data_IF_984285075786
#
_entry.id   IF_984285075786
#
_cell.length_a   1.000
_cell.length_b   1.000
_cell.length_c   1.000
_cell.angle_alpha   90.00
_cell.angle_beta   90.00
_cell.angle_gamma   90.00
#
_symmetry.space_group_name_H-M   'P 1'
#
loop_
_entity.id
_entity.type
_entity.pdbx_description
1 polymer ?
#
# COMPACT_ATOMS: atom_id res chain seq x y z
N UNK A 1 10.93 -4.64 -14.88
CA UNK A 1 9.47 -4.66 -15.11
C UNK A 1 9.12 -3.10 -14.13
N UNK A 2 9.97 -2.40 -13.47
CA UNK A 2 9.05 -0.88 -13.56
C UNK A 2 9.81 -0.09 -14.76
N UNK A 3 11.07 -0.38 -15.35
CA UNK A 3 11.48 0.40 -16.39
C UNK A 3 10.70 -0.17 -17.62
N UNK A 4 9.94 -1.58 -17.83
CA UNK A 4 9.53 -1.98 -18.68
C UNK A 4 7.97 -0.99 -19.03
N UNK A 5 7.41 -1.02 -17.35
CA UNK A 5 6.00 -0.15 -17.60
C UNK A 5 6.49 1.10 -17.49
N UNK A 6 7.49 1.72 -17.42
CA UNK A 6 8.07 3.19 -17.79
C UNK A 6 7.80 3.31 -19.24
N UNK A 7 8.40 2.34 -19.85
CA UNK A 7 9.17 2.12 -21.31
C UNK A 7 7.66 1.78 -22.37
N UNK A 8 6.37 1.13 -21.97
CA UNK A 8 5.81 0.70 -22.03
C UNK A 8 4.63 2.64 -22.14
N UNK A 9 4.40 2.71 -21.11
CA UNK A 9 4.05 4.09 -20.75
C UNK A 9 4.50 5.07 -22.11
N UNK A 10 5.50 5.12 -22.26
CA UNK A 10 6.49 6.33 -22.97
C UNK A 10 6.45 5.77 -24.24
N UNK A 11 6.10 4.40 -24.51
CA UNK A 11 6.26 4.59 -26.20
C UNK A 11 5.10 4.31 -26.57
N UNK A 12 3.62 4.27 -25.66
CA UNK A 12 2.58 5.11 -26.56
C UNK A 12 2.27 6.63 -26.10
N UNK A 13 2.78 6.83 -25.14
CA UNK A 13 2.86 8.93 -24.65
C UNK A 13 3.53 9.56 -26.13
N UNK A 14 3.90 9.46 -26.82
CA UNK A 14 4.71 10.85 -28.06
C UNK A 14 4.28 12.19 -26.94
N UNK A 15 3.47 12.26 -26.45
CA UNK A 15 3.47 13.60 -25.83
C UNK A 15 3.79 13.83 -24.50
N UNK A 16 3.77 15.10 -23.97
CA UNK A 16 4.17 15.33 -22.88
C UNK A 16 3.09 15.26 -22.13
N UNK A 17 2.85 14.66 -20.76
CA UNK A 17 1.30 14.76 -20.26
C UNK A 17 1.56 16.17 -19.11
N UNK A 18 0.61 16.25 -19.38
CA UNK A 18 -0.13 17.60 -17.88
C UNK A 18 0.37 17.36 -17.11
N UNK A 19 -0.16 16.12 -16.35
CA UNK A 19 -0.42 15.45 -14.91
C UNK A 19 -0.44 13.63 -15.48
N UNK A 20 0.40 13.40 -14.42
CA UNK A 20 1.04 11.80 -14.15
C UNK A 20 0.69 11.19 -12.68
N UNK A 21 0.07 10.38 -12.28
CA UNK A 21 -0.18 10.03 -11.31
C UNK A 21 0.51 8.46 -10.92
N UNK A 22 1.24 8.71 -9.92
CA UNK A 22 1.66 7.21 -9.32
C UNK A 22 1.31 7.11 -8.00
N UNK A 23 0.48 5.58 -8.35
CA UNK A 23 -0.42 5.37 -6.89
C UNK A 23 -0.32 3.67 -6.99
N UNK A 24 1.01 3.78 -6.32
CA UNK A 24 1.51 1.83 -6.28
C UNK A 24 2.14 1.79 -4.82
N UNK A 25 2.37 0.65 -4.21
CA UNK A 25 2.31 0.14 -3.17
C UNK A 25 2.06 -0.47 -2.13
N UNK A 26 0.49 -1.03 -2.86
CA UNK A 26 -0.66 -1.40 -1.64
C UNK A 26 -0.42 -3.28 -2.01
N UNK A 27 -0.04 -3.49 -2.99
CA UNK A 27 0.57 -5.01 -3.64
C UNK A 27 1.69 -5.05 -2.97
N UNK A 28 2.47 -4.24 -3.01
CA UNK A 28 4.09 -4.63 -2.88
C UNK A 28 4.38 -4.39 -1.22
N UNK A 29 3.45 -4.09 -0.46
CA UNK A 29 2.65 -4.43 0.63
C UNK A 29 2.45 -5.40 1.54
N UNK A 30 2.04 -6.44 0.25
CA UNK A 30 1.44 -7.47 0.20
C UNK A 30 1.91 -8.61 1.19
N UNK A 31 1.69 -9.52 2.25
CA UNK A 31 2.17 -10.62 2.37
C UNK A 31 1.95 -11.72 1.87
N UNK A 32 3.53 -12.13 1.09
CA UNK A 32 3.50 -13.57 0.22
C UNK A 32 4.26 -14.60 1.62
N UNK A 33 4.16 -15.50 1.66
CA UNK A 33 5.16 -16.39 2.24
C UNK A 33 6.07 -17.55 1.78
N UNK A 34 6.03 -16.77 0.10
CA UNK A 34 6.79 -17.13 -0.65
C UNK A 34 7.92 -16.19 -0.87
N UNK A 35 7.89 -15.30 -0.57
CA UNK A 35 8.26 -13.80 -0.93
C UNK A 35 8.87 -13.43 -2.40
N UNK A 36 7.79 -13.82 -2.93
CA UNK A 36 7.91 -13.82 -4.86
C UNK A 36 6.95 -12.33 -5.31
N UNK A 37 6.02 -12.24 -4.27
CA UNK A 37 5.12 -11.49 -4.81
C UNK A 37 4.97 -10.26 -3.96
N UNK A 38 5.69 -9.98 -3.26
CA UNK A 38 5.88 -8.42 -2.15
C UNK A 38 7.18 -7.97 -2.49
N UNK A 39 7.37 -6.75 -2.82
CA UNK A 39 8.36 -5.66 -3.12
C UNK A 39 9.49 -5.05 -1.88
N UNK A 40 10.20 -6.09 -1.55
CA UNK A 40 10.75 -5.14 0.13
C UNK A 40 10.77 -3.85 0.15
N UNK A 41 10.75 -3.03 1.22
CA UNK A 41 10.87 -1.82 1.41
C UNK A 41 11.50 -1.03 0.82
N UNK A 42 12.97 -1.58 1.03
CA UNK A 42 14.37 -0.92 0.29
C UNK A 42 14.30 -0.82 -1.10
N UNK A 43 14.05 -2.30 -1.68
CA UNK A 43 13.70 -2.01 -3.23
C UNK A 43 13.15 -1.40 -3.98
N UNK A 44 12.07 -1.08 -3.15
CA UNK A 44 10.45 -0.13 -3.13
C UNK A 44 11.00 1.25 -3.58
N UNK A 45 11.56 1.76 -2.54
CA UNK A 45 11.66 3.07 -2.02
C UNK A 45 13.46 3.40 -3.47
N UNK A 46 13.93 2.23 -3.80
CA UNK A 46 15.24 2.52 -4.39
C UNK A 46 14.48 2.87 -6.50
N UNK A 47 13.44 1.97 -6.80
CA UNK A 47 12.00 1.51 -7.83
C UNK A 47 11.84 3.05 -7.76
N UNK A 48 10.96 3.51 -6.78
CA UNK A 48 10.37 4.83 -6.63
C UNK A 48 11.41 6.32 -6.74
N UNK A 49 12.65 6.12 -6.41
CA UNK A 49 13.50 6.74 -6.49
C UNK A 49 13.88 7.35 -8.23
N UNK A 50 14.10 5.97 -8.69
CA UNK A 50 14.61 5.80 -10.24
C UNK A 50 13.73 5.96 -11.05
N UNK A 51 12.13 5.68 -10.98
CA UNK A 51 10.86 6.55 -11.34
C UNK A 51 10.86 7.71 -11.60
N UNK A 52 10.97 8.50 -10.75
CA UNK A 52 10.95 10.08 -10.14
C UNK A 52 12.03 10.36 -10.98
N UNK A 53 13.05 10.07 -11.32
CA UNK A 53 14.05 10.61 -11.82
C UNK A 53 14.49 10.59 -13.06
N UNK A 54 13.40 9.48 -13.36
CA UNK A 54 13.47 9.12 -14.90
C UNK A 54 12.54 10.19 -15.62
N UNK A 55 11.29 10.22 -14.53
CA UNK A 55 9.85 10.88 -15.20
C UNK A 55 10.62 12.05 -15.30
N UNK A 56 11.21 12.95 -14.43
CA UNK A 56 11.95 14.35 -14.32
C UNK A 56 12.41 14.69 -15.82
N UNK A 57 13.06 13.49 -16.07
CA UNK A 57 14.58 13.64 -17.53
C UNK A 57 13.50 13.51 -18.61
N UNK A 58 12.54 12.81 -18.64
CA UNK A 58 12.08 12.53 -19.77
C UNK A 58 10.40 13.78 -20.01
N UNK A 59 9.91 14.02 -18.82
CA UNK A 59 8.93 14.87 -18.89
C UNK A 59 9.00 15.99 -18.35
N UNK A 60 9.91 16.70 -19.08
CA UNK A 60 10.32 18.15 -18.32
C UNK A 60 8.98 19.26 -18.00
N UNK A 61 8.17 19.14 -18.09
CA UNK A 61 7.05 19.75 -18.28
C UNK A 61 5.58 19.31 -17.31
N UNK A 62 5.87 17.96 -17.39
CA UNK A 62 5.05 17.22 -16.84
C UNK A 62 5.07 17.27 -15.28
N UNK A 63 3.35 17.44 -14.53
CA UNK A 63 3.55 17.35 -13.23
C UNK A 63 3.58 15.93 -12.56
N UNK A 64 4.15 15.51 -11.60
CA UNK A 64 3.52 14.17 -11.01
C UNK A 64 2.99 14.03 -9.68
N UNK A 65 2.17 13.40 -9.53
CA UNK A 65 1.36 13.22 -8.11
C UNK A 65 1.53 12.06 -7.53
N UNK A 66 2.47 11.83 -6.39
CA UNK A 66 2.80 10.87 -5.93
C UNK A 66 1.53 10.52 -4.94
N UNK A 67 0.82 9.39 -5.06
CA UNK A 67 0.01 8.64 -3.99
C UNK A 67 -0.10 7.95 -3.03
N UNK A 68 0.03 8.02 -2.15
CA UNK A 68 0.37 6.95 -0.89
C UNK A 68 -0.70 5.61 -1.23
N UNK A 69 -0.07 4.57 -0.99
CA UNK A 69 -1.05 3.42 -1.06
C UNK A 69 -2.11 3.45 0.51
N UNK A 70 -3.69 3.38 0.35
CA UNK A 70 -4.35 3.40 1.09
C UNK A 70 -4.70 2.10 2.25
N UNK A 71 -4.62 2.40 3.38
CA UNK A 71 -4.07 1.00 4.92
C UNK A 71 -5.81 -0.12 4.37
N UNK A 72 -5.09 -1.24 4.15
CA UNK A 72 -6.49 -1.89 3.84
C UNK A 72 -7.42 -2.11 5.06
N UNK A 73 -8.32 -2.66 5.12
CA UNK A 73 -9.00 -3.24 6.17
C UNK A 73 -8.72 -4.83 6.00
N UNK A 74 -8.74 -5.69 7.21
CA UNK A 74 -8.25 -6.73 7.05
C UNK A 74 -9.41 -7.75 6.17
N UNK A 75 -8.91 -8.22 4.82
CA UNK A 75 -10.25 -9.25 4.03
C UNK A 75 -11.00 -10.12 4.90
N UNK A 76 -9.78 -10.59 5.68
CA UNK A 76 -10.53 -12.26 6.07
C UNK A 76 -11.91 -11.74 7.03
N UNK A 77 -12.31 -10.82 7.07
CA UNK A 77 -13.07 -10.02 8.05
C UNK A 77 -14.74 -10.14 6.80
N UNK A 78 -14.07 -9.81 5.75
CA UNK A 78 -15.48 -9.53 4.74
C UNK A 78 -15.76 -10.99 4.18
N UNK A 79 -14.60 -11.80 4.03
CA UNK A 79 -15.26 -13.40 3.97
C UNK A 79 -15.13 -13.81 5.08
N UNK A 80 -16.09 -13.49 5.94
CA UNK A 80 -16.23 -13.99 7.12
C UNK A 80 -15.47 -15.50 8.05
N UNK A 81 -14.08 -15.27 7.52
CA UNK A 81 -13.19 -16.51 7.95
C UNK A 81 -13.14 -16.33 9.89
N UNK A 82 -13.09 -17.41 10.26
CA UNK A 82 -13.06 -17.56 11.63
C UNK A 82 -11.39 -17.36 11.45
N UNK A 83 -10.84 -16.65 12.61
CA UNK A 83 -9.28 -16.01 12.56
C UNK A 83 -8.17 -17.16 12.69
N UNK A 84 -7.61 -17.99 11.97
CA UNK A 84 -6.91 -19.17 11.71
C UNK A 84 -5.52 -18.78 11.29
N UNK A 85 -4.81 -18.47 11.60
CA UNK A 85 -3.31 -19.07 10.95
C UNK A 85 -1.98 -18.92 11.24
N UNK A 86 -0.14 -18.20 10.72
CA UNK A 86 0.75 -17.58 11.42
C UNK A 86 1.09 -16.79 11.82
N UNK A 87 1.67 -16.39 13.02
CA UNK A 87 1.91 -14.98 13.20
C UNK A 87 3.36 -14.26 12.24
N UNK A 88 3.10 -12.97 11.61
CA UNK A 88 3.97 -12.74 10.91
C UNK A 88 5.13 -11.87 11.38
N UNK A 89 6.77 -11.65 10.95
CA UNK A 89 7.83 -10.97 11.98
C UNK A 89 8.45 -10.55 10.45
N UNK A 90 8.29 -8.85 11.27
CA UNK A 90 9.14 -8.01 10.16
C UNK A 90 10.77 -8.07 10.10
N UNK A 91 11.38 -8.50 9.68
CA UNK A 91 12.83 -8.03 9.69
C UNK A 91 13.23 -7.79 8.10
N UNK A 92 13.89 -6.98 8.30
CA UNK A 92 14.96 -6.47 7.07
C UNK A 92 13.92 -6.35 5.78
N UNK A 93 13.11 -5.50 6.18
CA UNK A 93 11.93 -4.60 5.38
C UNK A 93 11.39 -6.11 4.66
N UNK A 94 11.20 -7.44 5.15
CA UNK A 94 10.88 -8.31 4.64
C UNK A 94 9.50 -8.92 5.52
N UNK A 95 8.47 -9.33 5.13
CA UNK A 95 7.46 -10.22 5.99
C UNK A 95 7.97 -11.22 6.09
N UNK A 96 7.91 -12.39 6.93
CA UNK A 96 8.65 -13.93 6.97
C UNK A 96 7.34 -14.46 8.25
N UNK A 97 6.68 -15.86 7.48
CA UNK A 97 6.42 -16.91 8.48
C UNK A 97 7.17 -16.87 10.11
N UNK A 98 7.09 -16.65 11.38
CA UNK A 98 7.75 -17.31 12.17
C UNK A 98 8.10 -18.71 11.45
N UNK A 99 9.58 -19.59 12.09
CA UNK A 99 9.20 -20.84 12.30
C UNK A 99 8.63 -21.76 13.42
N UNK A 100 6.99 -22.37 13.15
CA UNK A 100 6.40 -22.94 14.20
C UNK A 100 7.67 -24.39 14.15
N UNK A 101 7.88 -24.09 15.51
CA UNK A 101 9.04 -25.48 15.75
C UNK A 101 8.40 -26.54 15.79
N UNK A 102 8.29 -27.24 14.58
CA UNK A 102 7.38 -28.80 14.48
C UNK A 102 7.21 -28.90 12.68
N UNK A 103 8.66 -29.29 12.51
CA UNK A 103 8.57 -29.55 10.71
C UNK A 103 7.13 -30.46 10.09
N UNK A 104 6.53 -30.11 9.18
CA UNK A 104 6.01 -30.70 8.30
C UNK A 104 5.47 -29.82 6.76
N UNK A 105 5.20 -29.77 5.67
CA UNK A 105 5.18 -29.33 4.53
C UNK A 105 3.91 -29.19 4.30
N UNK A 106 3.21 -27.87 4.08
CA UNK A 106 1.96 -27.42 4.05
C UNK A 106 1.17 -27.74 2.60
N UNK A 107 0.32 -28.99 2.20
CA UNK A 107 -0.08 -29.42 1.52
C UNK A 107 -1.51 -30.37 1.71
N UNK A 108 -1.59 -31.24 2.11
CA UNK A 108 -1.93 -32.24 2.09
C UNK A 108 -2.69 -32.48 3.84
N UNK A 109 -2.49 -32.13 4.85
CA UNK A 109 -3.06 -32.16 6.12
C UNK A 109 -4.24 -31.70 6.46
N UNK A 110 -4.67 -30.39 5.64
CA UNK A 110 -6.07 -29.67 6.22
C UNK A 110 -6.98 -30.14 6.05
N UNK A 111 -7.36 -31.50 5.73
CA UNK A 111 -8.66 -32.25 5.59
C UNK A 111 -9.37 -32.92 6.44
N UNK A 112 -8.52 -33.09 7.80
CA UNK A 112 -8.87 -33.72 9.06
C UNK A 112 -8.01 -33.47 10.37
N UNK A 113 -8.89 -33.15 11.28
CA UNK A 113 -8.22 -33.13 12.99
C UNK A 113 -8.85 -31.23 13.31
N UNK A 114 -9.54 -31.28 14.15
CA UNK A 114 -9.56 -30.55 15.37
C UNK A 114 -8.32 -29.77 15.36
N UNK A 115 -8.00 -28.57 15.05
CA UNK A 115 -7.25 -27.36 15.57
C UNK A 115 -7.71 -26.87 16.71
N UNK A 116 -9.03 -26.93 17.59
CA UNK A 116 -9.51 -26.13 18.27
C UNK A 116 -8.67 -26.61 19.53
N UNK A 117 -8.25 -27.82 19.73
CA UNK A 117 -7.71 -28.33 20.88
C UNK A 117 -6.33 -27.83 21.13
N UNK A 118 -5.51 -26.84 20.01
CA UNK A 118 -4.27 -26.51 20.22
C UNK A 118 -4.05 -25.17 21.03
N UNK A 119 -5.19 -24.26 21.21
CA UNK A 119 -5.14 -22.67 21.74
C UNK A 119 -5.87 -22.81 22.78
N UNK A 120 -6.67 -23.56 23.41
CA UNK A 120 -7.40 -23.37 24.14
C UNK A 120 -6.67 -22.38 25.83
N UNK A 121 -5.33 -22.63 26.16
CA UNK A 121 -5.47 -22.07 26.97
C UNK A 121 -4.00 -20.89 27.02
N UNK A 122 -3.65 -20.49 25.74
CA UNK A 122 -2.68 -19.30 25.71
C UNK A 122 -3.76 -18.10 25.57
N UNK A 123 -3.02 -17.29 26.28
CA UNK A 123 -3.57 -15.44 26.52
C UNK A 123 -4.12 -15.31 24.88
N UNK A 124 -5.11 -14.78 24.99
CA UNK A 124 -5.83 -14.22 23.40
C UNK A 124 -4.61 -12.85 23.07
N UNK A 125 -3.51 -13.62 22.52
CA UNK A 125 -2.76 -12.80 21.83
C UNK A 125 -3.58 -12.34 20.22
N UNK A 126 -4.09 -11.22 20.10
CA UNK A 126 -4.73 -11.15 19.25
C UNK A 126 -3.87 -10.92 17.39
N UNK A 127 -3.75 -12.61 17.33
CA UNK A 127 -3.08 -12.68 16.44
C UNK A 127 -3.55 -12.83 14.86
N UNK A 128 -3.66 -11.48 14.36
CA UNK A 128 -4.40 -11.63 13.40
C UNK A 128 -3.15 -12.33 11.86
N UNK A 129 -3.58 -13.48 11.83
CA UNK A 129 -2.96 -14.37 10.52
C UNK A 129 -3.11 -14.18 9.44
N UNK A 130 -2.01 -13.80 8.59
CA UNK A 130 -2.01 -13.40 7.46
C UNK A 130 -2.11 -14.46 6.50
N UNK A 131 -2.83 -14.57 5.44
CA UNK A 131 -2.97 -15.50 4.31
C UNK A 131 -1.80 -14.52 3.47
N UNK A 132 -1.82 -15.76 2.32
CA UNK A 132 -0.85 -14.92 1.07
C UNK A 132 -1.75 -14.21 0.35
N UNK A 133 -0.99 -12.68 -0.14
CA UNK A 133 -1.57 -11.92 -0.44
C UNK A 133 -2.53 -11.16 0.48
N UNK A 134 -2.94 -11.32 2.09
CA UNK A 134 -3.03 -10.15 2.87
C UNK A 134 -2.08 -8.86 3.13
N UNK A 135 -2.79 -7.52 3.08
CA UNK A 135 -2.30 -6.84 3.67
C UNK A 135 -2.44 -6.24 4.92
N UNK A 136 -1.69 -5.92 6.05
CA UNK A 136 -1.09 -5.36 7.32
C UNK A 136 -1.71 -3.89 7.06
N UNK A 137 -2.21 -2.95 7.89
CA UNK A 137 -1.88 -1.32 8.03
C UNK A 137 -0.60 -0.94 8.28
N UNK A 138 -0.05 -1.71 9.22
CA UNK A 138 1.24 -1.41 9.83
C UNK A 138 2.50 -1.76 8.96
N UNK A 139 2.19 -2.31 7.91
CA UNK A 139 3.36 -2.97 6.94
C UNK A 139 3.04 -1.45 5.67
N UNK A 140 1.82 -1.52 5.40
CA UNK A 140 1.16 -0.89 4.46
C UNK A 140 1.93 0.66 4.44
N UNK A 141 1.84 1.19 5.62
CA UNK A 141 1.90 2.09 6.66
C UNK A 141 3.84 2.50 6.24
N UNK A 142 4.87 1.29 6.30
CA UNK A 142 5.80 1.67 5.61
C UNK A 142 6.13 2.48 4.14
N UNK A 143 5.57 1.68 3.66
CA UNK A 143 4.76 2.18 2.05
C UNK A 143 4.75 3.34 1.68
N UNK A 144 3.78 4.05 2.36
CA UNK A 144 2.99 5.41 2.69
C UNK A 144 4.37 6.26 2.77
N UNK A 145 5.05 5.99 4.08
CA UNK A 145 5.88 7.14 4.81
C UNK A 145 7.26 7.13 3.58
N UNK A 146 7.52 5.86 2.73
CA UNK A 146 8.52 5.88 1.98
C UNK A 146 7.89 6.87 0.73
N UNK A 147 6.54 6.48 0.29
CA UNK A 147 6.08 8.01 -0.62
C UNK A 147 6.36 9.25 -0.63
N UNK A 148 5.92 9.65 1.08
CA UNK A 148 6.25 10.37 1.32
C UNK A 148 7.47 11.08 1.47
N UNK A 149 8.25 10.43 1.74
CA UNK A 149 9.70 11.04 2.09
C UNK A 149 10.23 10.98 0.70
N UNK A 150 9.75 10.01 -0.07
CA UNK A 150 10.82 10.64 -1.35
C UNK A 150 9.69 11.80 -2.26
N UNK A 151 8.36 12.12 -1.54
CA UNK A 151 8.35 13.53 -1.71
C UNK A 151 8.86 14.79 -1.48
N UNK A 152 9.42 14.45 -0.02
CA UNK A 152 9.99 15.35 0.73
C UNK A 152 11.26 15.93 0.15
N UNK A 153 11.81 14.66 -0.42
CA UNK A 153 13.50 15.24 -0.97
C UNK A 153 13.69 15.42 -2.22
N UNK A 154 12.41 15.78 -2.93
CA UNK A 154 11.63 16.89 -4.27
C UNK A 154 11.43 17.65 -4.10
N UNK A 155 11.00 18.62 -2.69
CA UNK A 155 9.92 19.43 -2.62
C UNK A 155 10.80 21.01 -3.21
N UNK A 156 12.10 20.30 -3.73
CA UNK A 156 12.88 21.57 -4.62
C UNK A 156 12.14 21.88 -6.23
N UNK A 157 11.38 20.42 -6.50
CA UNK A 157 10.99 20.83 -8.24
C UNK A 157 9.67 20.61 -7.62
N UNK A 158 9.11 21.82 -8.06
CA UNK A 158 7.86 22.35 -7.89
C UNK A 158 6.74 21.40 -8.97
N UNK A 159 7.50 20.48 -9.62
CA UNK A 159 6.86 19.54 -10.71
C UNK A 159 5.67 18.40 -9.77
N UNK A 160 6.79 18.30 -8.65
CA UNK A 160 6.14 16.73 -7.67
C UNK A 160 5.47 17.24 -6.74
N UNK A 161 4.37 16.63 -6.36
CA UNK A 161 3.58 16.22 -5.53
C UNK A 161 3.48 15.12 -4.84
N UNK A 162 2.73 15.09 -3.27
CA UNK A 162 2.00 14.00 -2.60
C UNK A 162 1.24 14.14 -2.43
N UNK A 163 0.22 13.15 -2.47
CA UNK A 163 -1.49 12.90 -1.66
C UNK A 163 -1.16 11.57 -1.14
N UNK A 164 -1.68 12.46 0.28
CA UNK A 164 -1.52 10.96 1.74
C UNK A 164 -3.21 10.77 1.37
N UNK A 165 -3.39 9.88 1.14
CA UNK A 165 -4.52 8.75 1.54
C UNK A 165 -4.97 8.35 2.76
N UNK A 166 -3.89 8.36 3.31
CA UNK A 166 -4.48 8.39 4.93
C UNK A 166 -5.32 9.30 5.44
N UNK A 167 -3.90 10.71 5.36
CA UNK A 167 -4.96 12.15 5.48
C UNK A 167 -6.07 11.97 4.91
N UNK A 168 -6.45 11.96 3.48
CA UNK A 168 -7.75 12.02 3.28
C UNK A 168 -9.05 11.24 3.82
N UNK A 169 -8.41 9.86 3.95
CA UNK A 169 -9.29 8.77 5.21
C UNK A 169 -9.44 9.26 6.55
N UNK A 170 -8.88 9.91 6.97
CA UNK A 170 -8.67 10.15 8.37
C UNK A 170 -8.39 11.52 9.57
N UNK A 171 -7.90 12.11 8.11
CA UNK A 171 -7.26 13.32 8.50
C UNK A 171 -6.05 13.48 9.22
N UNK A 172 -5.64 14.81 9.51
CA UNK A 172 -4.66 15.02 10.60
C UNK A 172 -4.59 15.26 11.87
N UNK A 173 -3.50 15.06 12.79
CA UNK A 173 -3.88 15.67 13.63
C UNK A 173 -3.00 17.45 13.76
N UNK A 174 -3.05 17.76 14.90
CA UNK A 174 -2.02 19.01 14.99
C UNK A 174 -0.71 19.38 14.91
N UNK A 175 -0.09 18.18 15.03
CA UNK A 175 1.09 17.84 14.57
C UNK A 175 1.55 16.71 13.75
N UNK A 176 0.37 16.87 12.85
CA UNK A 176 1.01 16.19 11.21
C UNK A 176 0.68 14.26 11.25
N UNK A 177 0.11 13.99 12.61
CA UNK A 177 0.23 12.73 12.72
C UNK A 177 -1.76 12.05 12.11
N UNK A 178 -1.43 10.83 11.68
CA UNK A 178 -2.55 10.43 10.97
C UNK A 178 -2.41 8.60 11.86
N UNK A 179 -3.83 8.94 12.60
CA UNK A 179 -4.39 7.82 13.11
C UNK A 179 -5.08 6.82 12.36
N UNK A 180 -4.59 5.11 12.08
CA UNK A 180 -5.88 4.68 11.83
C UNK A 180 -6.43 4.62 12.50
N UNK A 181 -8.16 4.42 11.69
CA UNK A 181 -8.98 4.01 12.40
C UNK A 181 -10.26 2.91 11.30
N UNK A 182 -10.55 2.01 12.14
CA UNK A 182 -10.67 0.70 11.28
C UNK A 182 -12.50 1.03 10.23
N UNK A 183 -12.97 1.67 11.43
CA UNK A 183 -14.37 1.67 10.74
C UNK A 183 -14.80 2.77 9.82
N UNK A 184 -13.93 3.99 9.66
CA UNK A 184 -13.89 5.16 9.18
C UNK A 184 -13.06 4.52 7.49
N UNK A 185 -12.10 2.97 7.74
CA UNK A 185 -11.32 2.49 6.16
C UNK A 185 -12.64 2.38 6.16
N UNK A 186 -13.21 1.26 6.55
CA UNK A 186 -14.56 0.05 6.20
C UNK A 186 -15.70 1.04 5.15
N UNK A 187 -15.97 2.40 5.42
CA UNK A 187 -16.32 3.32 5.04
C UNK A 187 -16.40 3.04 3.19
N UNK A 188 -14.44 3.72 3.07
CA UNK A 188 -14.24 3.57 0.98
C UNK A 188 -13.88 2.36 1.06
N UNK A 189 -14.34 1.08 1.53
CA UNK A 189 -13.90 -0.43 0.59
C UNK A 189 -15.53 -1.34 0.27
N UNK A 190 -15.18 -1.95 -0.92
CA UNK A 190 -15.96 -2.85 -1.12
C UNK A 190 -15.94 -4.35 -0.56
N UNK A 191 -14.62 -4.94 -0.39
CA UNK A 191 -13.98 -5.83 0.00
C UNK A 191 -12.46 -5.47 0.64
N UNK A 192 -12.41 -4.87 1.69
CA UNK A 192 -11.67 -4.36 2.25
C UNK A 192 -9.70 -3.65 2.07
N UNK A 193 -10.28 -3.72 0.47
CA UNK A 193 -8.62 -3.55 -0.37
C UNK A 193 -9.14 -2.61 -1.47
N UNK A 194 -10.19 -2.97 -2.43
CA UNK A 194 -10.70 -2.52 -3.40
C UNK A 194 -11.70 -1.12 -3.22
N UNK A 195 -11.57 0.04 -3.94
CA UNK A 195 -12.44 1.69 -3.05
C UNK A 195 -13.91 0.43 -3.64
N UNK A 196 -14.99 1.40 -2.86
CA UNK A 196 -16.52 1.48 -3.70
C UNK A 196 -16.66 2.65 -4.05
N UNK A 197 -18.07 3.07 -4.82
CA UNK A 197 -18.08 4.42 -4.79
C UNK A 197 -17.58 5.82 -4.32
N UNK A 198 -17.78 5.20 -2.85
CA UNK A 198 -17.90 6.61 -1.98
C UNK A 198 -16.25 6.22 -1.93
N UNK A 199 -15.21 5.68 -2.13
CA UNK A 199 -13.52 5.59 -2.04
C UNK A 199 -13.39 6.18 -3.27
N UNK A 200 -13.83 5.62 -3.99
CA UNK A 200 -13.54 6.36 -5.48
C UNK A 200 -13.91 7.89 -5.49
N UNK A 201 -15.13 8.89 -5.26
CA UNK A 201 -15.20 9.29 -5.19
C UNK A 201 -14.29 10.58 -4.08
N UNK A 202 -14.13 10.40 -3.68
CA UNK A 202 -13.00 10.85 -2.11
C UNK A 202 -11.65 10.74 -2.97
N UNK A 203 -11.25 10.05 -3.51
CA UNK A 203 -10.58 9.64 -4.25
C UNK A 203 -10.28 11.15 -5.01
N UNK A 204 -10.99 10.81 -6.02
CA UNK A 204 -11.51 11.88 -7.46
C UNK A 204 -11.11 13.43 -6.58
N UNK A 205 -12.11 13.49 -5.47
CA UNK A 205 -12.12 14.71 -5.01
C UNK A 205 -10.65 15.13 -4.44
N UNK A 206 -9.90 14.34 -3.92
CA UNK A 206 -8.84 14.86 -3.28
C UNK A 206 -7.76 14.87 -4.30
N UNK A 207 -7.48 14.06 -5.17
CA UNK A 207 -6.80 14.00 -6.43
C UNK A 207 -6.76 15.53 -7.21
N UNK A 208 -8.33 15.94 -7.32
CA UNK A 208 -8.32 17.31 -7.96
C UNK A 208 -8.08 18.60 -6.83
N UNK A 209 -8.47 18.41 -5.65
CA UNK A 209 -7.85 19.45 -4.47
C UNK A 209 -6.42 19.27 -4.50
N UNK A 210 -5.74 18.41 -4.60
CA UNK A 210 -4.35 18.57 -5.00
C UNK A 210 -3.86 19.23 -5.86
N UNK A 211 -4.09 18.65 -7.40
CA UNK A 211 -3.72 19.44 -8.38
C UNK A 211 -4.36 21.10 -8.53
N UNK A 212 -4.96 21.41 -7.94
CA UNK A 212 -5.86 22.66 -7.61
C UNK A 212 -4.82 23.54 -6.53
N UNK A 213 -4.36 22.72 -5.94
CA UNK A 213 -3.42 23.40 -4.85
C UNK A 213 -1.67 23.69 -5.23
N UNK A 214 -1.40 22.48 -5.74
CA UNK A 214 0.12 22.22 -6.14
C UNK A 214 0.11 22.67 -7.44
N UNK A 215 -1.00 22.53 -8.45
CA UNK A 215 -0.93 23.19 -9.53
C UNK A 215 -1.86 24.13 -10.42
N UNK A 216 -2.18 24.77 -9.90
CA UNK A 216 -3.58 25.90 -10.31
C UNK A 216 -3.95 26.38 -11.55
N UNK A 217 -2.85 26.33 -12.25
CA UNK A 217 -2.83 26.53 -13.56
C UNK A 217 -2.96 25.40 -14.99
N UNK A 218 -3.44 23.84 -14.04
CA UNK A 218 -3.75 23.11 -15.08
C UNK A 218 -5.18 23.10 -14.96
N UNK A 219 -5.55 23.82 -14.55
CA UNK A 219 -7.13 24.06 -14.68
C UNK A 219 -8.61 23.17 -14.91
N UNK A 220 -8.00 22.46 -13.85
CA UNK A 220 -9.52 21.31 -13.37
C UNK A 220 -10.10 22.09 -12.25
#
# INVERSE_FOLDING_TARGET
MFSDILASIATEAHTQPALTTIFLGANDAAWDATGKNNVPLTEYKQNLRAFVQHYKTMYPRGKLLLITPPPPVYQGEYEGLERVGVAPVFEEGKMRALPVSGGGGWGEDLKGENWRGMFRDKPRMELLYLRPWDRKQEITRLYRDAVIEIGEENTLDSRIGVMDTWEMMFGATWNGTVFYDRDTADQYYYDGLHFNADGDFYMYLEVVRCVRRLWPLLGF
#
